data_IF_776502735676
#
_entry.id   IF_776502735676
#
_cell.length_a   1.000
_cell.length_b   1.000
_cell.length_c   1.000
_cell.angle_alpha   90.00
_cell.angle_beta   90.00
_cell.angle_gamma   90.00
#
_symmetry.space_group_name_H-M   'P 1'
#
loop_
_entity.id
_entity.type
_entity.pdbx_description
1 polymer ?
#
# COMPACT_ATOMS: atom_id res chain seq x y z
N UNK A 1 3.98 -11.88 -14.13
CA UNK A 1 4.65 -11.10 -13.51
C UNK A 1 3.83 -10.75 -12.46
N UNK A 2 4.43 -10.31 -10.77
CA UNK A 2 3.81 -10.30 -9.45
C UNK A 2 4.16 -9.16 -9.18
N UNK A 3 3.62 -8.09 -8.97
CA UNK A 3 3.90 -6.55 -8.45
C UNK A 3 2.97 -6.54 -7.49
N UNK A 4 3.22 -5.54 -6.66
CA UNK A 4 2.18 -5.06 -5.09
C UNK A 4 1.49 -3.53 -5.40
N UNK A 5 0.41 -3.04 -5.02
CA UNK A 5 -0.34 -2.31 -5.38
C UNK A 5 -1.28 -2.21 -4.38
N UNK A 6 -1.83 -0.75 -4.19
CA UNK A 6 -2.53 -0.75 -3.06
C UNK A 6 -3.94 -0.62 -3.36
N UNK A 7 -5.08 -1.54 -2.71
CA UNK A 7 -6.74 -2.37 -3.13
C UNK A 7 -7.63 -1.08 -1.78
N UNK A 8 -8.36 -0.71 -2.52
CA UNK A 8 -9.21 0.48 -1.68
C UNK A 8 -10.39 0.39 -1.99
N UNK A 9 -11.17 0.14 -0.98
CA UNK A 9 -12.56 0.36 -0.98
C UNK A 9 -13.25 1.63 -1.43
N UNK A 10 -13.84 1.64 -2.33
CA UNK A 10 -14.26 3.22 -3.33
C UNK A 10 -15.47 3.90 -2.34
N UNK A 11 -16.02 3.05 -1.75
CA UNK A 11 -17.39 3.42 -1.14
C UNK A 11 -16.87 3.97 0.29
N UNK A 12 -15.87 3.32 1.03
CA UNK A 12 -15.66 4.15 2.11
C UNK A 12 -14.90 5.21 1.75
N UNK A 13 -14.22 5.61 0.87
CA UNK A 13 -13.02 6.68 0.49
C UNK A 13 -13.80 7.62 0.20
N UNK A 14 -15.68 7.50 -0.21
CA UNK A 14 -16.37 8.73 -0.51
C UNK A 14 -17.26 8.69 0.67
N UNK A 15 -17.40 8.01 1.57
CA UNK A 15 -18.19 8.20 2.22
C UNK A 15 -16.68 9.26 3.24
N UNK A 16 -15.75 9.32 3.56
CA UNK A 16 -14.78 9.88 4.09
C UNK A 16 -14.88 11.29 3.53
N UNK A 17 -14.45 11.40 2.34
CA UNK A 17 -15.25 12.37 1.47
C UNK A 17 -16.14 13.26 1.77
N UNK A 18 -17.49 12.33 2.60
CA UNK A 18 -18.82 13.06 2.64
C UNK A 18 -18.84 14.06 3.91
N UNK A 19 -17.80 12.91 5.00
CA UNK A 19 -17.89 13.46 6.02
C UNK A 19 -16.53 14.72 6.45
N UNK A 20 -15.75 14.77 5.58
CA UNK A 20 -15.01 15.81 5.58
C UNK A 20 -15.62 16.82 5.06
N UNK A 21 -16.44 17.11 3.87
CA UNK A 21 -17.19 18.06 3.42
C UNK A 21 -18.53 18.98 4.53
N UNK A 22 -19.31 17.57 5.41
CA UNK A 22 -20.19 18.07 6.54
C UNK A 22 -19.38 18.83 7.58
N UNK A 23 -18.09 18.73 7.76
CA UNK A 23 -16.90 19.02 9.06
C UNK A 23 -16.79 20.35 8.70
N UNK A 24 -16.37 20.91 7.45
CA UNK A 24 -15.46 21.88 6.57
C UNK A 24 -17.12 23.11 6.50
N UNK A 25 -18.28 22.40 6.06
CA UNK A 25 -19.55 23.56 6.08
C UNK A 25 -20.30 23.64 7.35
N UNK A 26 -19.87 23.04 8.74
CA UNK A 26 -20.76 23.34 9.90
C UNK A 26 -19.55 23.76 10.69
N UNK A 27 -18.38 23.60 10.39
CA UNK A 27 -17.27 24.36 11.32
C UNK A 27 -17.27 25.85 10.85
N UNK A 28 -17.22 26.09 9.06
CA UNK A 28 -17.51 27.63 8.78
C UNK A 28 -18.87 28.48 9.62
N UNK A 29 -19.61 28.00 10.59
CA UNK A 29 -20.35 28.55 11.14
C UNK A 29 -20.19 28.83 12.81
N UNK A 30 -18.96 28.96 13.04
CA UNK A 30 -18.35 29.13 14.37
C UNK A 30 -17.35 30.49 13.47
N UNK A 31 -18.06 31.59 14.01
CA UNK A 31 -17.49 32.79 13.83
C UNK A 31 -17.37 32.86 15.43
N UNK A 32 -16.43 32.58 15.84
CA UNK A 32 -15.89 33.23 17.07
C UNK A 32 -15.52 35.08 17.41
N UNK A 33 -16.33 35.39 17.34
CA UNK A 33 -16.24 37.12 17.79
C UNK A 33 -15.39 36.83 19.16
N UNK A 34 -14.18 37.72 19.53
CA UNK A 34 -13.77 37.67 20.35
C UNK A 34 -15.05 38.37 21.82
N UNK A 35 -14.92 37.50 22.93
CA UNK A 35 -15.95 38.04 24.35
C UNK A 35 -14.71 39.42 24.64
N UNK A 36 -14.91 40.15 24.29
CA UNK A 36 -14.77 41.05 25.52
C UNK A 36 -14.71 41.45 27.03
N UNK A 37 -13.83 40.75 27.80
CA UNK A 37 -14.06 41.43 29.42
C UNK A 37 -14.77 42.52 29.77
N UNK A 38 -15.94 42.42 30.21
CA UNK A 38 -16.85 43.38 30.81
C UNK A 38 -17.24 42.75 32.37
N UNK A 39 -17.18 42.57 33.04
CA UNK A 39 -18.08 41.89 34.13
C UNK A 39 -19.15 43.60 34.86
N UNK A 40 -20.30 43.31 34.25
CA UNK A 40 -21.37 43.63 35.20
C UNK A 40 -22.58 42.35 35.81
N UNK A 41 -22.98 42.62 37.11
CA UNK A 41 -23.70 41.90 37.55
C UNK A 41 -25.09 42.65 37.65
N UNK A 42 -26.23 42.37 37.28
CA UNK A 42 -27.57 42.41 37.29
C UNK A 42 -28.51 41.44 37.00
N UNK A 43 -29.47 41.24 37.87
CA UNK A 43 -30.57 40.50 38.89
C UNK A 43 -31.39 39.35 37.79
N UNK A 44 -31.72 38.53 38.38
CA UNK A 44 -33.63 37.59 38.41
C UNK A 44 -34.07 38.55 37.81
N UNK A 45 -34.68 38.46 36.52
CA UNK A 45 -36.16 37.85 36.57
C UNK A 45 -36.80 37.46 35.41
N UNK A 46 -37.76 36.41 35.52
CA UNK A 46 -38.14 36.06 33.75
C UNK A 46 -37.81 35.64 32.60
N UNK A 47 -38.13 33.98 32.61
CA UNK A 47 -37.88 33.47 31.40
C UNK A 47 -38.74 33.80 30.23
N UNK A 48 -38.47 33.72 29.12
CA UNK A 48 -39.36 33.23 28.29
C UNK A 48 -38.58 31.96 27.15
N UNK A 49 -39.68 30.68 27.71
CA UNK A 49 -40.23 29.52 26.68
C UNK A 49 -39.65 30.07 25.58
N UNK A 50 -38.93 29.34 24.65
CA UNK A 50 -38.87 28.72 22.82
C UNK A 50 -37.40 29.50 22.77
N UNK A 51 -36.37 29.07 22.64
CA UNK A 51 -35.24 29.13 21.61
C UNK A 51 -35.49 27.63 21.13
N UNK A 52 -35.81 27.34 20.32
CA UNK A 52 -35.67 26.31 19.52
C UNK A 52 -34.48 26.62 18.15
N UNK A 53 -33.11 26.29 19.18
CA UNK A 53 -31.94 25.72 18.20
C UNK A 53 -32.60 25.76 17.06
N UNK A 54 -32.39 26.37 16.17
CA UNK A 54 -32.36 26.03 14.55
C UNK A 54 -31.09 25.56 14.39
N UNK A 55 -30.69 24.11 14.06
CA UNK A 55 -29.64 23.20 13.93
C UNK A 55 -29.88 24.10 12.13
N UNK A 56 -28.75 25.02 11.72
CA UNK A 56 -28.43 25.15 10.57
C UNK A 56 -28.40 23.99 9.88
N UNK A 57 -29.56 23.91 8.95
CA UNK A 57 -29.34 22.36 7.62
C UNK A 57 -28.63 22.63 7.01
N UNK A 58 -27.11 22.10 6.99
CA UNK A 58 -25.97 22.19 5.86
C UNK A 58 -26.65 21.74 4.88
N UNK A 59 -26.85 22.72 3.96
CA UNK A 59 -27.30 22.67 2.42
C UNK A 59 -27.02 21.42 1.73
N UNK A 60 -27.26 20.15 1.45
CA UNK A 60 -27.30 18.93 1.20
C UNK A 60 -26.44 18.98 -0.22
N UNK A 61 -26.90 20.09 -1.02
CA UNK A 61 -25.83 20.38 -2.52
C UNK A 61 -24.83 20.76 -2.33
N UNK A 62 -24.65 21.42 -1.44
CA UNK A 62 -23.12 22.18 -0.47
C UNK A 62 -22.53 21.01 -0.38
N UNK A 63 -22.62 20.18 0.45
CA UNK A 63 -22.07 19.16 1.08
C UNK A 63 -21.79 18.03 -0.48
N UNK A 64 -22.82 18.04 -0.85
CA UNK A 64 -22.08 16.61 -2.50
C UNK A 64 -21.64 17.59 -3.55
N UNK A 65 -21.07 18.52 -3.69
CA UNK A 65 -20.45 19.60 -4.76
C UNK A 65 -18.84 19.65 -3.68
N UNK A 66 -19.34 19.71 -2.46
CA UNK A 66 -17.96 19.90 -1.60
C UNK A 66 -16.92 18.62 -1.40
N UNK A 67 -18.28 17.18 -1.62
CA UNK A 67 -17.39 16.00 -1.36
C UNK A 67 -17.09 14.93 -2.30
N UNK A 68 -17.96 15.92 -3.41
CA UNK A 68 -16.65 15.09 -5.01
C UNK A 68 -14.94 15.97 -5.30
N UNK A 69 -14.91 17.18 -4.97
CA UNK A 69 -14.07 17.56 -4.55
C UNK A 69 -12.63 16.86 -3.58
N UNK A 70 -13.64 16.32 -2.26
CA UNK A 70 -12.48 15.77 -1.43
C UNK A 70 -12.39 14.67 -2.31
N UNK A 71 -13.49 13.92 -2.70
CA UNK A 71 -13.18 12.17 -3.47
C UNK A 71 -12.14 12.50 -4.46
N UNK A 72 -12.24 13.54 -5.43
CA UNK A 72 -11.28 13.26 -6.38
C UNK A 72 -9.79 13.71 -5.79
N UNK A 73 -9.42 13.86 -4.79
CA UNK A 73 -8.14 14.17 -4.10
C UNK A 73 -8.06 13.02 -2.92
N UNK A 74 -8.68 12.14 -2.52
CA UNK A 74 -8.91 11.53 -1.64
C UNK A 74 -8.10 9.92 -1.81
N UNK A 75 -7.53 9.78 -2.58
CA UNK A 75 -6.33 8.74 -2.83
C UNK A 75 -4.86 9.04 -1.99
N UNK A 76 -4.66 9.04 -1.15
CA UNK A 76 -3.49 9.26 -0.16
C UNK A 76 -2.18 8.93 -1.07
N UNK A 77 -1.61 10.68 -1.44
CA UNK A 77 -0.61 10.25 -2.16
C UNK A 77 0.54 10.01 -1.21
N UNK A 78 0.67 10.25 0.14
CA UNK A 78 1.58 9.89 0.97
C UNK A 78 0.82 9.37 2.13
N UNK A 79 2.25 8.80 2.84
CA UNK A 79 1.93 8.43 4.51
C UNK A 79 0.89 8.94 4.95
N UNK A 80 1.51 10.23 4.73
CA UNK A 80 0.78 11.44 6.12
C UNK A 80 -0.79 11.85 5.75
N UNK A 81 -1.00 11.38 4.34
CA UNK A 81 -2.03 11.71 3.68
C UNK A 81 -2.94 10.60 4.13
N UNK A 82 -2.29 9.28 4.05
CA UNK A 82 -3.33 7.73 4.49
C UNK A 82 -3.51 7.72 6.10
N UNK A 83 -2.42 8.53 6.94
CA UNK A 83 -2.10 9.08 8.78
C UNK A 83 -3.63 9.88 9.09
N UNK A 84 -3.81 10.66 7.79
CA UNK A 84 -4.97 11.75 8.18
C UNK A 84 -6.22 11.09 7.92
N UNK A 85 -6.63 9.88 7.16
CA UNK A 85 -7.95 9.64 6.85
C UNK A 85 -7.64 8.93 8.50
N UNK A 86 -6.80 8.06 8.59
CA UNK A 86 -7.13 6.97 9.42
C UNK A 86 -7.52 7.71 11.01
N UNK A 87 -7.21 9.32 11.01
CA UNK A 87 -7.55 9.84 11.92
C UNK A 87 -8.44 10.36 11.84
N UNK A 88 -8.90 10.79 10.67
CA UNK A 88 -10.50 11.59 10.65
C UNK A 88 -11.70 10.99 10.08
N UNK A 89 -11.39 9.36 10.09
CA UNK A 89 -12.42 8.19 9.32
C UNK A 89 -13.32 8.46 10.28
N UNK A 90 -14.55 8.54 10.43
CA UNK A 90 -15.50 8.22 11.33
C UNK A 90 -15.72 6.86 10.79
N UNK A 91 -15.94 5.71 11.15
CA UNK A 91 -15.59 4.24 10.39
C UNK A 91 -17.16 4.06 10.68
N UNK A 92 -17.88 3.28 9.58
CA UNK A 92 -18.95 2.56 10.09
C UNK A 92 -18.73 1.02 10.72
N UNK A 93 -19.88 0.99 11.70
CA UNK A 93 -19.87 -0.48 12.36
C UNK A 93 -19.29 -1.73 11.58
N UNK A 94 -18.98 -2.53 12.31
CA UNK A 94 -17.77 -3.62 10.98
C UNK A 94 -16.63 -3.18 10.76
N UNK A 95 -16.06 -2.23 10.42
CA UNK A 95 -14.91 -1.68 9.69
C UNK A 95 -14.30 -1.85 11.27
N UNK A 96 -12.69 -2.62 11.39
CA UNK A 96 -11.72 -2.98 12.08
C UNK A 96 -10.65 -2.13 11.90
N UNK A 97 -10.39 -1.14 10.52
CA UNK A 97 -9.42 -0.38 10.95
C UNK A 97 -9.30 0.58 8.99
N UNK A 98 -8.41 1.46 8.87
CA UNK A 98 -8.54 2.18 7.81
C UNK A 98 -7.12 1.39 6.93
N UNK A 99 -6.45 0.86 7.13
CA UNK A 99 -5.31 -0.09 6.36
C UNK A 99 -5.16 -1.42 7.37
N UNK A 100 -4.76 -2.88 6.21
CA UNK A 100 -4.08 -3.78 7.46
C UNK A 100 -3.73 -4.25 5.76
N UNK A 101 -2.43 -4.84 6.02
CA UNK A 101 -1.80 -5.61 4.97
C UNK A 101 -1.14 -6.99 5.35
N UNK A 102 -0.59 -7.45 5.45
CA UNK A 102 0.57 -8.69 5.99
C UNK A 102 2.11 -8.53 6.20
N UNK A 103 2.05 -7.57 7.35
CA UNK A 103 3.26 -7.18 7.76
C UNK A 103 4.66 -8.04 7.67
N UNK A 104 4.41 -9.27 8.12
CA UNK A 104 5.35 -10.24 7.99
C UNK A 104 6.55 -10.45 6.65
N UNK A 105 5.30 -10.46 5.77
CA UNK A 105 6.16 -11.14 4.56
C UNK A 105 6.74 -9.59 3.63
N UNK A 106 7.82 -9.78 3.82
CA UNK A 106 8.57 -8.39 2.98
C UNK A 106 8.40 -7.98 1.55
N UNK A 107 7.93 -8.95 0.87
CA UNK A 107 7.33 -8.44 -0.45
C UNK A 107 6.10 -7.64 -0.61
N UNK A 108 5.26 -7.40 0.61
CA UNK A 108 4.14 -6.82 0.68
C UNK A 108 4.80 -5.12 1.89
N UNK A 109 5.85 -5.27 2.03
CA UNK A 109 6.88 -3.91 3.04
C UNK A 109 7.67 -3.49 2.32
N UNK A 110 8.96 -4.01 1.29
CA UNK A 110 9.51 -3.85 0.59
C UNK A 110 9.69 -1.96 0.15
N UNK A 111 8.06 -1.70 -0.60
CA UNK A 111 7.97 -0.60 -1.34
C UNK A 111 8.30 0.52 -0.01
N UNK A 112 8.49 0.46 0.90
CA UNK A 112 8.86 1.46 1.91
C UNK A 112 10.61 1.79 1.87
N UNK A 113 11.49 1.11 1.42
CA UNK A 113 12.54 1.04 1.30
C UNK A 113 13.39 0.85 -0.01
N UNK A 114 12.25 0.23 -1.00
CA UNK A 114 12.96 0.00 -2.34
C UNK A 114 13.57 0.45 -3.52
N UNK A 115 12.87 2.60 -2.73
CA UNK A 115 14.44 3.25 -3.76
C UNK A 115 15.42 3.94 -3.51
N UNK A 116 15.54 3.10 -2.15
CA UNK A 116 16.54 3.62 -1.21
C UNK A 116 17.73 2.59 -0.66
N UNK A 117 17.42 1.12 -0.53
CA UNK A 117 18.03 0.21 -0.25
C UNK A 117 18.68 -0.07 -1.39
N UNK A 118 19.49 0.05 -1.66
CA UNK A 118 20.59 -0.41 -3.51
C UNK A 118 20.87 -2.22 -2.76
N UNK A 119 20.68 -3.00 -3.43
CA UNK A 119 21.78 -4.21 -3.46
C UNK A 119 22.14 -4.98 -5.13
N UNK A 120 23.00 -4.73 -5.39
CA UNK A 120 23.17 -4.96 -6.64
C UNK A 120 22.93 -4.06 -7.96
N UNK A 121 22.36 -2.97 -7.52
CA UNK A 121 22.26 -1.78 -8.35
C UNK A 121 20.71 -1.98 -8.95
N UNK A 122 20.70 -1.37 -9.92
CA UNK A 122 19.34 -1.54 -11.29
C UNK A 122 19.15 -3.07 -11.77
N UNK A 123 20.76 -3.19 -12.30
CA UNK A 123 20.17 -4.55 -12.86
C UNK A 123 20.11 -5.96 -11.68
N UNK A 124 20.76 -6.04 -10.19
CA UNK A 124 20.04 -6.55 -9.34
C UNK A 124 21.69 -7.33 -9.33
N UNK A 125 22.70 -7.67 -9.67
CA UNK A 125 24.16 -7.89 -9.97
C UNK A 125 25.28 -7.64 -10.12
N UNK A 126 25.46 -5.99 -9.38
CA UNK A 126 26.26 -5.42 -9.40
C UNK A 126 26.99 -5.29 -8.19
N UNK A 127 27.75 -6.00 -7.84
CA UNK A 127 28.53 -6.03 -6.42
C UNK A 127 28.77 -5.30 -5.96
N UNK A 128 29.38 -4.06 -6.58
CA UNK A 128 29.87 -2.58 -6.01
C UNK A 128 28.65 -1.77 -5.90
N UNK A 129 27.32 -2.24 -6.37
CA UNK A 129 26.53 -0.80 -6.05
C UNK A 129 25.50 -1.60 -4.97
N UNK A 130 25.83 -1.70 -4.05
CA UNK A 130 25.31 -2.01 -2.56
C UNK A 130 25.36 -1.08 -1.64
N UNK A 131 23.70 -0.11 -1.51
CA UNK A 131 24.25 0.92 -0.47
C UNK A 131 22.68 0.48 0.82
N UNK A 132 22.67 -0.37 1.33
CA UNK A 132 22.23 -0.38 2.34
C UNK A 132 22.04 0.39 3.39
N UNK A 133 22.56 0.62 4.22
CA UNK A 133 23.05 1.82 5.54
C UNK A 133 22.92 2.95 4.54
N UNK A 134 22.40 3.80 4.78
CA UNK A 134 22.08 5.31 4.29
C UNK A 134 20.81 5.98 5.00
N UNK A 135 20.82 7.71 5.21
CA UNK A 135 19.90 8.09 5.80
C UNK A 135 18.84 8.06 5.44
N UNK A 136 18.11 7.93 4.17
CA UNK A 136 17.07 7.85 3.52
C UNK A 136 16.40 6.13 3.78
N UNK A 137 17.32 5.23 3.77
CA UNK A 137 16.50 3.54 4.20
C UNK A 137 16.23 3.80 5.74
N UNK A 138 16.88 4.78 6.53
CA UNK A 138 16.59 4.73 7.88
C UNK A 138 15.60 5.35 8.20
N UNK A 139 15.28 6.34 7.75
CA UNK A 139 13.99 7.61 7.48
C UNK A 139 12.78 6.72 7.18
N UNK A 140 12.83 6.07 6.11
CA UNK A 140 11.67 4.97 5.77
C UNK A 140 11.20 4.09 6.58
N UNK A 141 12.52 3.29 7.50
CA UNK A 141 11.95 2.13 8.38
C UNK A 141 11.89 3.15 9.69
N UNK A 142 12.35 4.25 10.31
CA UNK A 142 11.25 4.94 10.69
C UNK A 142 9.80 5.33 11.21
N UNK A 143 9.36 6.14 9.39
CA UNK A 143 7.89 5.72 9.18
C UNK A 143 7.42 4.53 9.53
N UNK A 144 7.61 3.91 8.64
CA UNK A 144 7.41 2.37 9.12
C UNK A 144 7.41 1.84 10.52
N UNK A 145 8.22 2.04 11.51
CA UNK A 145 7.86 1.71 12.70
C UNK A 145 6.87 2.41 13.25
N UNK A 146 6.85 4.09 12.98
CA UNK A 146 5.67 4.28 13.32
C UNK A 146 4.39 3.77 12.82
N UNK A 147 4.03 2.95 11.81
CA UNK A 147 3.04 2.81 11.52
C UNK A 147 2.22 1.97 12.24
N UNK A 148 3.04 1.17 13.04
CA UNK A 148 2.39 0.40 13.98
C UNK A 148 1.54 0.35 15.14
N UNK A 149 1.81 2.08 15.34
CA UNK A 149 0.74 2.72 16.79
C UNK A 149 -0.50 3.06 15.80
N UNK A 150 -0.58 3.27 14.36
CA UNK A 150 -2.02 3.46 14.28
C UNK A 150 -2.53 2.36 13.21
N UNK A 151 -2.06 1.53 12.93
CA UNK A 151 -3.07 0.26 12.50
C UNK A 151 -3.11 -1.25 13.49
N UNK A 152 -2.05 -1.14 14.43
CA UNK A 152 -2.53 -1.95 15.08
C UNK A 152 -2.47 -3.62 14.43
N UNK A 153 -1.78 -3.94 13.78
CA UNK A 153 -1.77 -5.13 13.14
C UNK A 153 -0.82 -6.28 13.94
N UNK A 154 -1.67 -6.87 14.20
CA UNK A 154 -1.12 -8.54 14.78
C UNK A 154 -0.24 -9.48 13.53
N UNK A 155 1.15 -8.80 14.31
CA UNK A 155 2.02 -9.76 13.78
C UNK A 155 1.98 -11.05 13.34
N UNK A 156 1.96 -11.70 14.56
CA UNK A 156 1.61 -13.22 14.67
C UNK A 156 0.50 -13.86 13.82
N UNK A 157 -0.49 -13.53 13.83
CA UNK A 157 -1.74 -14.01 13.17
C UNK A 157 -2.03 -13.43 11.72
N UNK A 158 -1.50 -12.25 11.22
CA UNK A 158 -1.79 -11.75 9.96
C UNK A 158 -1.38 -12.37 8.69
N UNK A 159 -1.90 -12.47 7.88
CA UNK A 159 -1.31 -13.24 6.60
C UNK A 159 -2.25 -12.99 5.31
N UNK A 160 -1.20 -12.89 4.07
CA UNK A 160 -1.78 -11.97 2.80
C UNK A 160 -3.39 -12.48 2.96
N UNK A 161 -3.55 -13.65 3.09
CA UNK A 161 -4.51 -14.54 2.51
C UNK A 161 -6.16 -14.14 3.44
N UNK A 162 -5.55 -13.77 4.92
CA UNK A 162 -7.14 -13.14 6.18
C UNK A 162 -6.68 -11.65 5.58
N UNK A 163 -6.12 -10.53 5.14
CA UNK A 163 -5.84 -9.49 5.19
C UNK A 163 -6.94 -9.22 3.56
N UNK A 164 -7.15 -9.96 2.57
CA UNK A 164 -7.59 -9.87 1.45
C UNK A 164 -9.24 -10.47 1.86
N UNK A 165 -9.29 -10.94 2.74
CA UNK A 165 -10.27 -12.01 3.02
C UNK A 165 -11.00 -10.37 3.97
N UNK A 166 -10.72 -10.14 5.10
CA UNK A 166 -11.00 -8.88 5.54
C UNK A 166 -11.14 -7.65 4.84
N UNK A 167 -10.37 -7.59 3.89
CA UNK A 167 -11.17 -6.78 2.62
C UNK A 167 -12.19 -6.83 2.27
N UNK A 168 -12.36 -7.81 1.59
CA UNK A 168 -13.75 -8.76 0.99
C UNK A 168 -15.30 -8.69 1.83
N UNK A 169 -14.30 -8.46 3.24
CA UNK A 169 -15.83 -8.45 3.91
C UNK A 169 -16.02 -7.08 4.62
N UNK A 170 -15.36 -6.41 3.95
CA UNK A 170 -15.46 -4.66 4.04
C UNK A 170 -14.90 -4.28 5.58
N UNK A 171 -14.49 -5.26 6.32
CA UNK A 171 -13.56 -4.79 7.49
C UNK A 171 -12.51 -3.27 7.37
N UNK A 172 -11.86 -2.99 6.33
CA UNK A 172 -10.67 -1.84 5.98
C UNK A 172 -11.25 -1.44 4.77
N UNK A 173 -10.54 0.19 4.70
CA UNK A 173 -10.85 0.44 4.08
C UNK A 173 -9.61 0.35 2.51
N UNK A 174 -8.14 0.52 3.17
CA UNK A 174 -7.78 -0.21 2.17
C UNK A 174 -6.18 -1.35 2.45
N UNK A 175 -6.06 -1.92 1.49
CA UNK A 175 -5.23 -3.28 2.12
C UNK A 175 -3.96 -2.85 0.81
N UNK A 176 -2.56 -3.93 0.50
CA UNK A 176 -1.94 -4.34 -0.22
C UNK A 176 -2.45 -5.58 -1.14
N UNK A 177 -2.46 -5.80 -2.46
CA UNK A 177 -2.74 -7.14 -2.93
C UNK A 177 -2.09 -6.91 -4.18
N UNK A 178 -1.52 -8.63 -4.65
CA UNK A 178 -0.73 -8.36 -5.39
C UNK A 178 -1.94 -8.86 -6.85
N UNK A 179 -1.42 -9.14 -7.97
CA UNK A 179 -1.96 -9.08 -9.18
C UNK A 179 -3.03 -9.97 -9.46
N UNK A 180 -3.07 -11.11 -8.73
CA UNK A 180 -4.05 -12.23 -8.18
C UNK A 180 -5.50 -11.82 -7.33
N UNK A 181 -4.64 -10.34 -6.87
CA UNK A 181 -6.19 -9.85 -5.92
C UNK A 181 -7.56 -9.32 -6.81
N UNK A 182 -7.22 -8.64 -8.15
CA UNK A 182 -8.55 -8.68 -8.55
C UNK A 182 -9.06 -9.34 -9.41
N UNK A 183 -8.78 -10.69 -9.90
CA UNK A 183 -9.20 -11.93 -9.77
C UNK A 183 -9.78 -12.34 -8.42
N UNK A 184 -9.70 -12.32 -7.51
CA UNK A 184 -10.23 -12.60 -6.20
C UNK A 184 -11.33 -11.87 -5.59
N UNK A 185 -11.10 -10.45 -6.30
CA UNK A 185 -12.14 -9.71 -5.84
C UNK A 185 -13.09 -9.69 -7.09
N UNK A 186 -13.09 -9.98 -8.07
CA UNK A 186 -13.81 -10.37 -8.99
C UNK A 186 -14.80 -11.38 -8.95
N UNK A 187 -14.05 -12.53 -8.23
CA UNK A 187 -14.77 -13.82 -7.93
C UNK A 187 -15.85 -13.38 -7.21
N UNK A 188 -15.48 -12.71 -6.16
CA UNK A 188 -16.22 -12.29 -4.90
C UNK A 188 -17.51 -11.58 -5.41
N UNK A 189 -16.78 -10.10 -6.14
CA UNK A 189 -17.75 -9.96 -6.75
C UNK A 189 -19.70 -10.43 -7.50
N UNK A 190 -18.82 -10.91 -8.18
CA UNK A 190 -19.79 -12.49 -9.16
C UNK A 190 -20.45 -13.30 -7.98
N UNK A 191 -19.69 -14.02 -6.80
CA UNK A 191 -20.87 -14.23 -5.94
C UNK A 191 -21.54 -14.02 -4.70
N UNK A 192 -21.40 -12.59 -4.79
CA UNK A 192 -21.91 -11.53 -3.97
C UNK A 192 -21.23 -11.34 -2.79
N UNK A 193 -20.38 -11.58 -2.60
CA UNK A 193 -19.42 -11.56 -0.82
C UNK A 193 -19.02 -10.30 -1.07
N UNK A 194 -18.41 -9.83 -2.21
CA UNK A 194 -17.95 -8.01 -2.05
C UNK A 194 -19.36 -7.53 -2.67
N UNK A 195 -19.67 -7.00 -1.50
CA UNK A 195 -20.86 -5.59 -1.78
C UNK A 195 -20.92 -4.44 -1.94
N UNK A 196 -19.17 -3.90 -2.45
CA UNK A 196 -18.73 -2.80 -2.64
C UNK A 196 -17.86 -2.18 -3.33
N UNK A 197 -17.92 -1.25 -4.21
CA UNK A 197 -17.19 -0.49 -4.89
C UNK A 197 -15.63 -0.60 -4.52
N UNK A 198 -15.08 -1.06 -4.98
CA UNK A 198 -13.18 -1.32 -5.25
C UNK A 198 -12.03 -0.88 -6.38
N UNK A 199 -11.20 -0.07 -6.06
CA UNK A 199 -10.07 0.54 -7.26
C UNK A 199 -8.66 -0.02 -6.70
N UNK A 200 -7.93 0.17 -7.67
CA UNK A 200 -6.08 -0.46 -7.56
C UNK A 200 -5.40 1.29 -7.53
N UNK A 201 -4.93 1.49 -6.74
CA UNK A 201 -3.60 2.56 -6.66
C UNK A 201 -1.96 2.43 -6.43
N UNK A 202 -1.81 3.25 -7.09
CA UNK A 202 0.22 3.04 -6.41
C UNK A 202 0.03 3.60 -4.90
N UNK A 203 1.35 2.39 -4.58
CA UNK A 203 1.54 2.66 -3.19
C UNK A 203 1.87 4.41 -2.78
N UNK A 204 1.60 4.87 -1.56
CA UNK A 204 1.70 6.30 -1.49
C UNK A 204 3.16 6.17 -1.65
N UNK A 205 3.48 7.27 -1.45
CA UNK A 205 4.81 7.86 -1.09
C UNK A 205 5.10 7.90 0.21
N UNK A 206 6.39 7.65 0.92
CA UNK A 206 6.73 7.61 2.46
C UNK A 206 6.40 8.70 2.62
N UNK A 207 7.18 10.24 2.31
CA UNK A 207 6.58 11.69 2.62
C UNK A 207 7.08 12.35 1.09
N UNK A 208 6.52 13.93 1.12
CA UNK A 208 6.84 14.69 0.47
C UNK A 208 8.33 14.45 -0.21
N UNK A 209 9.45 14.09 0.23
CA UNK A 209 10.98 14.13 -0.11
C UNK A 209 11.39 12.73 0.09
N UNK A 210 11.13 11.20 0.17
CA UNK A 210 11.31 10.21 0.47
C UNK A 210 9.82 9.27 -0.39
N UNK A 211 10.60 8.78 -2.07
CA UNK A 211 9.40 8.36 -2.55
C UNK A 211 9.52 6.58 -2.59
N UNK A 212 8.30 6.37 -2.46
CA UNK A 212 8.14 4.51 -2.46
C UNK A 212 8.33 3.73 -3.78
N UNK A 213 8.82 2.70 -3.59
CA UNK A 213 9.36 1.59 -4.95
C UNK A 213 8.95 0.17 -4.46
N UNK A 214 8.18 -0.20 -5.20
CA UNK A 214 7.90 -1.18 -5.26
C UNK A 214 8.56 -2.63 -5.79
N UNK A 215 8.60 -4.09 -5.13
CA UNK A 215 9.34 -5.14 -5.72
C UNK A 215 8.32 -5.62 -6.63
N UNK A 216 8.97 -6.01 -7.72
CA UNK A 216 8.75 -7.03 -9.09
C UNK A 216 9.40 -8.44 -8.61
N UNK A 217 8.68 -9.50 -9.01
CA UNK A 217 8.85 -10.86 -9.11
C UNK A 217 8.49 -10.99 -10.67
N UNK A 218 9.65 -11.97 -11.21
CA UNK A 218 9.46 -12.15 -12.82
C UNK A 218 9.85 -13.86 -12.62
N UNK A 219 8.40 -14.47 -13.03
CA UNK A 219 8.76 -16.17 -13.18
C UNK A 219 9.30 -16.14 -14.73
N UNK A 220 10.29 -16.93 -14.94
CA UNK A 220 11.15 -17.26 -15.83
C UNK A 220 11.04 -19.13 -16.15
N UNK A 221 10.50 -19.10 -17.48
CA UNK A 221 10.92 -20.77 -17.89
C UNK A 221 12.58 -20.93 -18.36
N UNK A 222 13.21 -21.62 -17.47
CA UNK A 222 14.48 -22.01 -17.50
C UNK A 222 15.09 -23.30 -18.20
N UNK A 223 15.71 -23.33 -19.49
CA UNK A 223 16.24 -24.84 -19.92
C UNK A 223 17.37 -25.16 -19.33
N UNK A 224 17.20 -26.29 -18.61
CA UNK A 224 18.50 -27.17 -17.96
C UNK A 224 19.76 -27.53 -19.15
N UNK A 225 20.30 -26.95 -18.75
CA UNK A 225 21.67 -26.87 -19.87
C UNK A 225 22.45 -28.35 -20.35
N UNK A 226 21.76 -29.25 -19.08
CA UNK A 226 22.14 -30.60 -19.59
C UNK A 226 20.95 -31.37 -19.73
N UNK A 227 19.84 -30.75 -20.38
CA UNK A 227 19.08 -31.57 -21.22
C UNK A 227 19.81 -32.28 -22.72
N UNK A 228 18.95 -33.41 -22.38
CA UNK A 228 19.73 -34.37 -23.74
C UNK A 228 18.38 -33.97 -25.17
N UNK A 229 17.32 -33.45 -24.54
CA UNK A 229 16.47 -32.50 -25.51
C UNK A 229 15.78 -30.78 -25.47
N UNK A 230 17.78 -30.08 -25.69
CA UNK A 230 17.71 -28.97 -26.00
C UNK A 230 16.40 -28.02 -26.85
N UNK A 231 16.59 -28.83 -27.99
CA UNK A 231 15.76 -27.88 -29.14
C UNK A 231 14.04 -28.19 -28.96
N UNK A 232 13.41 -29.34 -28.10
CA UNK A 232 12.15 -29.46 -27.89
C UNK A 232 12.05 -28.18 -26.42
N UNK A 233 12.93 -28.11 -25.40
CA UNK A 233 13.22 -28.00 -24.62
C UNK A 233 13.11 -26.25 -24.43
N UNK A 234 13.68 -25.82 -25.60
CA UNK A 234 13.76 -24.61 -26.15
C UNK A 234 12.28 -23.83 -26.89
N UNK A 235 11.70 -24.66 -27.58
CA UNK A 235 10.26 -24.90 -28.57
C UNK A 235 9.04 -24.69 -27.39
N UNK A 236 9.34 -25.30 -26.08
CA UNK A 236 8.66 -25.44 -24.86
C UNK A 236 8.43 -23.89 -24.02
N UNK A 237 9.31 -24.00 -23.82
CA UNK A 237 10.57 -22.16 -22.93
C UNK A 237 9.43 -21.40 -23.56
N UNK A 238 10.03 -21.10 -25.25
CA UNK A 238 9.13 -20.16 -25.70
C UNK A 238 7.62 -20.36 -25.99
N UNK A 239 7.30 -21.44 -26.17
CA UNK A 239 5.66 -21.64 -26.52
C UNK A 239 4.86 -21.28 -24.83
N UNK A 240 5.55 -21.44 -23.88
CA UNK A 240 5.09 -20.90 -22.27
C UNK A 240 5.23 -19.18 -22.51
N UNK A 241 6.42 -18.71 -22.89
CA UNK A 241 6.28 -17.05 -22.76
C UNK A 241 5.37 -16.54 -24.14
N UNK A 242 5.51 -16.84 -24.73
CA UNK A 242 4.78 -16.38 -25.81
C UNK A 242 3.31 -16.99 -26.07
N UNK A 243 3.26 -18.23 -26.61
CA UNK A 243 1.71 -19.02 -27.02
C UNK A 243 0.91 -19.37 -25.90
N UNK A 244 1.09 -19.28 -24.32
CA UNK A 244 0.43 -19.75 -23.21
C UNK A 244 0.23 -18.26 -22.72
N UNK A 245 0.88 -17.32 -23.11
CA UNK A 245 0.46 -15.78 -22.16
C UNK A 245 -1.07 -15.47 -22.34
N UNK A 246 -1.42 -15.93 -23.52
CA UNK A 246 -3.08 -15.18 -23.95
C UNK A 246 -3.85 -16.03 -22.77
N UNK A 247 -4.55 -15.66 -22.04
CA UNK A 247 -5.43 -15.99 -20.84
C UNK A 247 -4.46 -16.27 -19.75
N UNK A 248 -3.18 -16.16 -19.66
CA UNK A 248 -2.70 -16.39 -18.44
C UNK A 248 -2.90 -15.81 -17.02
N UNK A 249 -3.68 -14.53 -17.19
CA UNK A 249 -4.37 -13.96 -16.18
C UNK A 249 -5.51 -14.63 -15.49
N UNK A 250 -6.26 -14.89 -16.44
CA UNK A 250 -7.55 -15.79 -15.73
C UNK A 250 -7.31 -16.58 -14.95
N UNK A 251 -5.92 -17.70 -15.84
CA UNK A 251 -5.60 -18.86 -15.36
C UNK A 251 -5.20 -19.19 -13.97
N UNK A 252 -4.47 -17.43 -13.43
CA UNK A 252 -3.24 -18.01 -12.58
C UNK A 252 -3.50 -16.86 -12.28
N UNK A 253 -3.90 -15.60 -11.89
CA UNK A 253 -3.61 -14.12 -11.76
C UNK A 253 -2.34 -13.33 -11.79
N UNK A 254 -1.68 -14.29 -12.57
CA UNK A 254 -0.51 -13.43 -12.88
C UNK A 254 -1.05 -12.92 -14.29
N UNK A 255 -0.11 -11.49 -14.58
CA UNK A 255 0.16 -10.92 -15.57
C UNK A 255 1.54 -11.33 -16.28
N UNK A 256 0.82 -11.19 -17.47
CA UNK A 256 1.82 -11.96 -18.71
C UNK A 256 3.44 -11.15 -18.77
N UNK A 257 4.22 -11.14 -18.99
CA UNK A 257 5.55 -10.57 -19.57
C UNK A 257 5.32 -10.28 -20.87
N UNK A 258 4.11 -10.71 -21.69
CA UNK A 258 4.16 -10.00 -23.17
C UNK A 258 3.54 -8.80 -23.31
N UNK A 259 4.29 -7.61 -24.03
CA UNK A 259 3.35 -6.62 -23.87
C UNK A 259 1.99 -6.52 -24.32
N UNK A 260 1.69 -7.00 -25.34
CA UNK A 260 0.47 -7.34 -26.19
C UNK A 260 -0.62 -8.42 -25.33
N UNK A 261 0.07 -9.22 -24.42
CA UNK A 261 -0.92 -10.02 -23.75
C UNK A 261 -1.45 -8.85 -22.74
N UNK A 262 -0.41 -8.11 -22.40
CA UNK A 262 -0.47 -7.05 -21.10
C UNK A 262 -1.95 -5.92 -21.65
N UNK A 263 -1.82 -5.51 -22.54
CA UNK A 263 -2.44 -4.94 -23.86
C UNK A 263 -3.88 -5.08 -23.85
N UNK A 264 -3.81 -6.40 -24.04
CA UNK A 264 -5.34 -7.10 -24.53
C UNK A 264 -5.81 -7.69 -22.82
N UNK A 265 -5.68 -7.34 -22.08
CA UNK A 265 -6.28 -7.31 -20.54
C UNK A 265 -7.30 -5.97 -20.17
N UNK A 266 -8.60 -6.55 -20.87
CA UNK A 266 -9.59 -5.39 -20.99
C UNK A 266 -9.79 -5.15 -19.51
N UNK A 267 -9.15 -4.79 -18.31
CA UNK A 267 -9.34 -4.26 -17.15
C UNK A 267 -8.79 -3.27 -16.52
N UNK A 268 -8.89 -2.00 -16.28
CA UNK A 268 -8.00 -0.39 -15.51
C UNK A 268 -7.22 -0.63 -14.85
N UNK A 269 -7.94 -2.24 -13.74
CA UNK A 269 -7.28 -2.11 -12.52
C UNK A 269 -5.99 -2.73 -12.92
N UNK A 270 -5.64 -3.50 -13.58
CA UNK A 270 -4.50 -4.23 -14.44
C UNK A 270 -3.62 -3.42 -14.99
N UNK A 271 -4.10 -1.90 -15.98
CA UNK A 271 -3.01 -1.06 -16.24
C UNK A 271 -1.95 -0.37 -14.69
N UNK A 272 -2.63 0.27 -13.85
CA UNK A 272 -2.26 0.30 -12.47
C UNK A 272 -0.85 -0.50 -12.29
N UNK A 273 -1.35 -2.14 -12.04
CA UNK A 273 0.26 -2.87 -11.92
C UNK A 273 0.96 -2.55 -13.18
N UNK A 274 0.76 -2.98 -14.12
CA UNK A 274 1.41 -2.91 -15.21
C UNK A 274 2.34 -1.43 -14.72
N UNK A 275 2.14 -0.26 -15.39
CA UNK A 275 2.81 0.99 -14.83
C UNK A 275 3.45 1.08 -13.74
N UNK A 276 2.96 0.41 -12.59
CA UNK A 276 3.94 0.14 -11.20
C UNK A 276 4.79 -0.82 -11.42
N UNK A 277 5.28 -2.09 -12.32
CA UNK A 277 6.06 -2.52 -12.89
C UNK A 277 7.01 -2.15 -13.61
N UNK A 278 6.81 -1.41 -14.45
CA UNK A 278 7.92 -0.12 -15.24
C UNK A 278 8.77 0.12 -14.09
N UNK A 279 8.30 1.04 -12.80
CA UNK A 279 8.83 1.49 -12.04
C UNK A 279 9.56 0.97 -11.07
N UNK A 280 8.94 -0.23 -10.80
CA UNK A 280 9.42 -1.79 -10.22
C UNK A 280 11.34 -1.96 -9.64
N UNK A 281 11.39 -2.13 -8.74
CA UNK A 281 13.27 -2.84 -7.93
C UNK A 281 12.66 -4.06 -8.66
N UNK A 282 13.98 -4.75 -9.27
CA UNK A 282 13.74 -6.23 -9.49
C UNK A 282 14.40 -6.57 -7.90
N UNK A 283 14.34 -8.18 -7.99
CA UNK A 283 14.94 -8.86 -7.62
C UNK A 283 16.60 -9.25 -7.22
N UNK A 284 17.50 -8.77 -5.97
CA UNK A 284 18.86 -8.76 -6.09
C UNK A 284 19.14 -10.23 -6.61
N UNK A 285 20.02 -10.83 -7.55
CA UNK A 285 20.61 -11.56 -8.43
C UNK A 285 21.83 -12.26 -7.96
N UNK A 286 22.46 -11.97 -7.30
CA UNK A 286 23.78 -12.53 -6.25
C UNK A 286 23.75 -13.29 -5.97
N UNK A 287 24.31 -14.66 -6.00
CA UNK A 287 24.46 -15.40 -5.19
C UNK A 287 24.76 -15.39 -3.79
N UNK A 288 25.73 -14.57 -3.42
CA UNK A 288 26.03 -14.11 -2.12
C UNK A 288 25.05 -13.45 -1.13
N UNK A 289 24.02 -12.63 -1.87
CA UNK A 289 22.45 -12.08 -1.20
C UNK A 289 21.79 -13.33 -0.97
N UNK A 290 21.94 -14.41 -1.24
CA UNK A 290 20.53 -15.47 -1.32
C UNK A 290 19.73 -15.62 0.30
N UNK A 291 20.47 -15.46 1.12
CA UNK A 291 19.79 -14.96 2.72
C UNK A 291 19.06 -13.67 2.53
N UNK A 292 19.13 -12.92 2.00
CA UNK A 292 19.28 -11.09 1.61
C UNK A 292 17.54 -11.00 2.11
N UNK A 293 16.96 -11.62 1.65
CA UNK A 293 15.40 -11.67 2.14
C UNK A 293 15.18 -11.85 2.75
N UNK A 294 15.55 -13.35 3.93
CA UNK A 294 14.98 -13.91 5.45
C UNK A 294 15.57 -12.46 6.14
N UNK A 295 16.79 -11.99 5.74
CA UNK A 295 17.52 -11.00 7.13
C UNK A 295 16.70 -9.90 6.86
N UNK A 296 15.85 -9.44 5.52
CA UNK A 296 15.25 -8.63 5.71
C UNK A 296 14.00 -8.53 6.12
N UNK A 297 13.08 -9.63 5.72
CA UNK A 297 12.05 -10.05 6.75
C UNK A 297 12.14 -9.77 8.37
N UNK A 298 13.76 -10.21 8.91
CA UNK A 298 14.05 -10.41 10.41
C UNK A 298 13.80 -8.99 10.91
N UNK A 299 14.69 -7.94 9.62
CA UNK A 299 14.97 -6.61 9.57
C UNK A 299 13.07 -6.47 9.89
N UNK A 300 12.52 -6.15 9.35
CA UNK A 300 10.59 -5.88 9.41
C UNK A 300 10.71 -5.78 10.46
N UNK A 301 10.63 -7.43 10.66
CA UNK A 301 9.80 -7.92 11.79
C UNK A 301 9.94 -6.88 13.11
N UNK A 302 10.89 -7.46 13.44
CA UNK A 302 12.03 -6.03 14.46
C UNK A 302 11.85 -4.86 14.66
N UNK A 303 11.88 -3.80 13.77
CA UNK A 303 11.61 -2.62 13.29
C UNK A 303 10.25 -2.21 13.84
N UNK A 304 9.37 -3.09 13.29
CA UNK A 304 7.71 -3.38 13.32
C UNK A 304 7.21 -3.51 14.76
N UNK A 305 8.44 -4.48 15.49
CA UNK A 305 7.91 -4.03 17.37
C UNK A 305 8.96 -3.15 17.96
N UNK A 306 9.47 -2.57 17.39
CA UNK A 306 9.94 -1.03 17.80
C UNK A 306 11.67 -1.15 18.33
N UNK A 307 12.16 -2.22 17.48
CA UNK A 307 13.43 -2.42 17.75
C UNK A 307 14.26 -0.76 16.87
N UNK A 308 15.54 -0.88 17.83
CA UNK A 308 16.32 0.16 17.19
C UNK A 308 17.12 0.21 15.43
N UNK A 309 16.54 1.08 14.99
CA UNK A 309 16.39 1.17 12.97
C UNK A 309 18.10 1.19 12.80
N UNK A 310 18.68 2.15 13.13
CA UNK A 310 19.79 2.41 13.19
C UNK A 310 21.08 1.15 13.34
N UNK A 311 20.83 0.53 14.22
CA UNK A 311 21.57 -0.38 14.65
C UNK A 311 21.17 -1.90 13.82
N UNK A 312 19.61 -2.37 13.46
CA UNK A 312 19.27 -2.72 12.83
C UNK A 312 19.99 -3.08 10.83
N UNK A 313 19.82 -1.70 10.83
CA UNK A 313 20.39 -1.39 9.22
C UNK A 313 22.12 -1.61 9.21
N UNK A 314 22.73 -1.16 10.25
CA UNK A 314 24.33 -1.09 10.25
C UNK A 314 25.08 -2.55 10.28
N UNK A 315 23.92 -3.41 11.13
CA UNK A 315 24.12 -5.27 11.49
C UNK A 315 23.88 -5.70 10.08
N UNK A 316 22.38 -5.66 9.13
CA UNK A 316 22.47 -5.78 8.00
C UNK A 316 23.20 -5.53 7.06
N UNK A 317 23.75 -4.45 6.67
CA UNK A 317 25.13 -3.89 5.59
C UNK A 317 25.83 -4.60 6.04
N UNK A 318 26.57 -4.29 7.44
CA UNK A 318 27.39 -5.40 7.40
C UNK A 318 27.78 -6.51 7.71
N UNK A 319 26.80 -7.53 7.56
CA UNK A 319 26.33 -8.89 7.08
C UNK A 319 26.43 -9.23 5.58
N UNK A 320 25.69 -8.04 4.46
CA UNK A 320 25.98 -8.22 3.20
C UNK A 320 27.10 -8.18 2.43
N UNK A 321 28.19 -7.47 3.12
CA UNK A 321 29.35 -6.76 3.13
C UNK A 321 30.06 -7.95 2.94
N UNK A 322 30.48 -8.65 4.26
CA UNK A 322 31.09 -9.51 5.05
C UNK A 322 30.33 -11.18 3.60
N UNK A 323 29.63 -10.71 3.46
CA UNK A 323 29.07 -12.15 2.42
C UNK A 323 29.45 -11.94 0.96
N UNK A 324 29.51 -10.58 0.36
CA UNK A 324 30.36 -10.42 -1.03
C UNK A 324 31.80 -10.39 -1.19
N UNK A 325 32.10 -9.77 0.01
CA UNK A 325 33.38 -9.83 0.31
C UNK A 325 34.59 -11.04 0.10
N UNK A 326 33.64 -12.28 1.07
CA UNK A 326 34.07 -13.63 1.22
C UNK A 326 34.06 -14.75 -0.14
N UNK A 327 34.02 -13.76 -1.07
CA UNK A 327 33.85 -14.44 -2.58
C UNK A 327 34.84 -14.08 -3.41
N UNK A 328 35.56 -13.22 -3.01
CA UNK A 328 36.73 -12.77 -3.42
C UNK A 328 38.15 -13.18 -3.26
N UNK A 329 38.23 -14.28 -2.36
CA UNK A 329 39.18 -15.61 -1.95
C UNK A 329 38.83 -16.85 -2.24
#
# INVERSE_FOLDING_TARGET
MCIRDRVYNEDYLKTWATQQAEKELSGSSDNDEPVGEGEEIIEEDSLPEDQTTEQATVDEAAVNALAEQYFAKALPSTVDDLLNIADTFDAPEGVEGVMKWDVNNIFYNYWIVGNYMIVGGDPGDDRNDININNPETIQCLEVYKALNQFFFIESDTVTYDSVIQDFIDGKTMFTIGTTDVVKRLEDAKADGSLTFNYGIARMPDISAELQSRSLSVTGAAVINGYSEHKELADRFAAYLAEGYSDGLYERSGKMPASLHAAENADNGALTVFADEYADSVSLPKMLETGNFWMQLEVLFSKVWNGEDVTTLVEQLAGTIAEQVGSTEN
#
